data_IF_073942317622
#
_entry.id   IF_073942317622
#
_cell.length_a   1.000
_cell.length_b   1.000
_cell.length_c   1.000
_cell.angle_alpha   90.00
_cell.angle_beta   90.00
_cell.angle_gamma   90.00
#
_symmetry.space_group_name_H-M   'P 1'
#
loop_
_entity.id
_entity.type
_entity.pdbx_description
1 polymer ?
#
# COMPACT_ATOMS: atom_id res chain seq x y z
N UNK A 1 9.71 -15.68 -21.39
CA UNK A 1 10.99 -14.69 -20.85
C UNK A 1 10.54 -14.22 -20.42
N UNK A 2 11.04 -13.22 -19.74
CA UNK A 2 11.08 -12.55 -18.69
C UNK A 2 10.08 -11.64 -18.61
N UNK A 3 8.89 -11.80 -18.50
CA UNK A 3 8.06 -11.42 -18.37
C UNK A 3 7.71 -11.02 -16.82
N UNK A 4 7.39 -9.70 -16.51
CA UNK A 4 7.13 -9.63 -15.19
C UNK A 4 5.78 -9.03 -14.68
N UNK A 5 5.32 -10.54 -13.93
CA UNK A 5 3.76 -10.49 -12.74
C UNK A 5 3.64 -10.00 -11.85
N UNK A 6 3.53 -8.74 -11.45
CA UNK A 6 3.82 -8.73 -10.63
C UNK A 6 2.40 -9.14 -9.16
N UNK A 7 2.66 -9.65 -8.44
CA UNK A 7 1.71 -10.05 -7.39
C UNK A 7 1.22 -9.60 -6.90
N UNK A 8 -0.02 -9.76 -6.17
CA UNK A 8 -1.07 -8.71 -5.83
C UNK A 8 -0.64 -7.95 -4.23
N UNK A 9 0.09 -8.67 -3.22
CA UNK A 9 1.22 -7.83 -2.64
C UNK A 9 1.95 -6.82 -3.37
N UNK A 10 2.45 -6.92 -4.44
CA UNK A 10 3.77 -6.15 -5.11
C UNK A 10 2.42 -5.05 -5.42
N UNK A 11 1.70 -5.03 -6.12
CA UNK A 11 0.60 -3.78 -6.26
C UNK A 11 -0.03 -2.49 -5.47
N UNK A 12 -0.47 -3.60 -4.02
CA UNK A 12 -0.52 -2.96 -3.37
C UNK A 12 0.61 -2.14 -2.78
N UNK A 13 1.71 -2.57 -2.38
CA UNK A 13 2.75 -1.90 -1.85
C UNK A 13 3.11 -0.66 -2.75
N UNK A 14 3.55 -0.88 -3.79
CA UNK A 14 4.02 0.07 -4.81
C UNK A 14 2.55 0.98 -4.61
N UNK A 15 1.57 1.11 -4.29
CA UNK A 15 0.71 1.76 -4.14
C UNK A 15 0.56 2.36 -3.41
N UNK A 16 1.05 1.75 -1.98
CA UNK A 16 1.40 2.62 -0.80
C UNK A 16 2.89 3.50 -1.12
N UNK A 17 3.94 3.36 -1.75
CA UNK A 17 4.95 3.66 -1.87
C UNK A 17 4.94 5.28 -2.77
N UNK A 18 4.08 4.97 -3.82
CA UNK A 18 3.52 6.30 -4.20
C UNK A 18 2.35 7.33 -3.98
N UNK A 19 1.66 6.53 -2.59
CA UNK A 19 0.89 7.41 -2.26
C UNK A 19 -0.33 7.62 -2.74
N UNK A 20 -0.33 6.45 -3.29
CA UNK A 20 -1.72 6.18 -4.09
C UNK A 20 -2.74 6.15 -2.73
N UNK A 21 -4.31 6.78 -3.36
CA UNK A 21 -5.52 6.25 -2.86
C UNK A 21 -5.89 5.20 -2.84
N UNK A 22 -7.36 5.30 -2.53
CA UNK A 22 -7.85 3.88 -3.05
C UNK A 22 -8.46 3.48 -4.04
N UNK A 23 -8.90 4.59 -4.56
CA UNK A 23 -9.25 4.45 -6.06
C UNK A 23 -8.12 3.97 -7.22
N UNK A 24 -7.19 4.57 -6.93
CA UNK A 24 -5.79 4.62 -7.57
C UNK A 24 -5.14 2.95 -7.33
N UNK A 25 -5.40 2.41 -6.40
CA UNK A 25 -4.83 1.36 -6.37
C UNK A 25 -6.03 0.61 -6.46
N UNK A 26 -6.95 0.47 -6.70
CA UNK A 26 -7.84 -0.02 -7.49
C UNK A 26 -7.76 -0.03 -8.77
N UNK A 27 -7.57 0.65 -8.62
CA UNK A 27 -7.54 0.86 -10.94
C UNK A 27 -5.97 0.17 -11.26
N UNK A 28 -5.23 0.61 -10.64
CA UNK A 28 -3.95 -0.43 -11.28
C UNK A 28 -4.11 -1.86 -10.75
N UNK A 29 -4.79 -2.54 -9.73
CA UNK A 29 -4.94 -4.10 -9.68
C UNK A 29 -5.75 -4.06 -10.65
N UNK A 30 -6.63 -3.31 -11.19
CA UNK A 30 -7.66 -3.46 -12.68
C UNK A 30 -6.84 -3.78 -13.93
N UNK A 31 -6.16 -3.12 -13.79
CA UNK A 31 -4.73 -3.41 -15.22
C UNK A 31 -4.34 -4.05 -14.86
N UNK A 32 -3.97 -4.52 -14.01
CA UNK A 32 -3.10 -6.31 -13.86
C UNK A 32 -4.04 -7.87 -13.86
N UNK A 33 -5.37 -6.95 -14.06
CA UNK A 33 -6.50 -8.10 -14.63
C UNK A 33 -6.67 -8.83 -12.98
N UNK A 34 -6.71 -7.96 -12.34
CA UNK A 34 -6.74 -8.33 -10.07
C UNK A 34 -8.44 -7.40 -9.94
N UNK A 35 -8.77 -8.38 -8.77
CA UNK A 35 -10.00 -7.44 -8.13
C UNK A 35 -9.31 -6.39 -7.68
N UNK A 36 -10.34 -5.36 -7.25
CA UNK A 36 -10.14 -3.93 -6.36
C UNK A 36 -9.81 -4.82 -4.95
N UNK A 37 -9.67 -3.90 -4.28
CA UNK A 37 -9.21 -4.29 -2.55
C UNK A 37 -10.77 -4.49 -2.18
N UNK A 38 -10.75 -6.29 -1.37
CA UNK A 38 -12.20 -6.33 -0.87
C UNK A 38 -11.88 -6.19 0.85
N UNK A 39 -12.95 -5.27 1.43
CA UNK A 39 -13.45 -5.21 2.89
C UNK A 39 -13.55 -6.84 3.33
N UNK A 40 -13.88 -7.87 2.47
CA UNK A 40 -14.26 -8.86 3.20
C UNK A 40 -12.86 -9.89 3.58
N UNK A 41 -11.82 -9.49 3.37
CA UNK A 41 -10.66 -9.92 3.78
C UNK A 41 -10.07 -8.96 4.45
N UNK A 42 -9.41 -9.79 5.73
CA UNK A 42 -9.16 -9.09 6.97
C UNK A 42 -8.02 -8.07 6.15
N UNK A 43 -6.75 -8.72 5.90
CA UNK A 43 -5.44 -8.08 5.48
C UNK A 43 -5.98 -7.03 4.97
N UNK A 44 -6.75 -6.79 3.94
CA UNK A 44 -7.38 -5.64 3.04
C UNK A 44 -8.41 -4.90 3.42
N UNK A 45 -8.93 -5.08 3.93
CA UNK A 45 -9.65 -4.45 4.90
C UNK A 45 -9.08 -3.53 6.04
N UNK A 46 -7.71 -3.95 6.24
CA UNK A 46 -7.17 -3.37 7.17
C UNK A 46 -6.41 -2.02 5.87
N UNK A 47 -5.67 -2.62 4.94
CA UNK A 47 -5.26 -1.75 4.03
C UNK A 47 -6.37 -0.52 3.85
N UNK A 48 -7.55 -0.70 3.53
CA UNK A 48 -8.72 0.14 3.11
C UNK A 48 -8.47 1.31 4.49
N UNK A 49 -8.19 0.67 5.81
CA UNK A 49 -8.47 1.63 6.81
C UNK A 49 -7.35 2.64 6.67
N UNK A 50 -6.33 1.90 6.24
CA UNK A 50 -4.88 3.05 6.19
C UNK A 50 -5.54 3.58 5.16
N UNK A 51 -5.78 3.32 4.12
CA UNK A 51 -5.91 4.45 3.20
C UNK A 51 -6.69 5.60 3.43
N UNK A 52 -7.94 5.13 4.13
CA UNK A 52 -9.22 6.01 4.61
C UNK A 52 -8.56 6.94 5.34
N UNK A 53 -7.60 6.59 6.67
CA UNK A 53 -6.90 7.26 7.34
C UNK A 53 -6.24 8.59 6.92
N UNK A 54 -5.37 8.54 5.57
CA UNK A 54 -4.53 8.55 5.42
C UNK A 54 -4.86 9.65 4.19
N UNK A 55 -5.89 9.39 3.61
CA UNK A 55 -6.50 10.36 3.24
C UNK A 55 -7.44 11.61 4.12
N UNK A 56 -7.69 11.07 5.37
CA UNK A 56 -8.96 12.58 6.14
C UNK A 56 -7.56 13.34 6.46
N UNK A 57 -6.04 12.24 6.84
CA UNK A 57 -4.93 12.95 7.32
C UNK A 57 -3.91 13.83 6.34
N UNK A 58 -4.49 14.29 5.01
CA UNK A 58 -3.73 14.52 3.90
C UNK A 58 -2.50 13.74 3.62
N UNK A 59 -2.37 12.70 3.99
CA UNK A 59 -1.39 12.09 3.69
C UNK A 59 -1.14 12.23 2.00
N UNK A 60 -1.64 11.52 1.34
CA UNK A 60 -2.35 11.55 0.09
C UNK A 60 -2.14 12.96 -0.61
N UNK A 61 -2.30 13.84 -0.03
CA UNK A 61 -2.23 15.38 -1.14
C UNK A 61 -0.71 15.60 -1.13
N UNK A 62 -0.50 15.13 -2.71
CA UNK A 62 0.85 15.35 -3.48
C UNK A 62 1.57 16.96 -3.37
N UNK A 63 0.46 17.41 -3.74
CA UNK A 63 0.60 19.20 -4.32
C UNK A 63 0.76 20.03 -2.93
N UNK A 64 0.91 18.78 -1.67
CA UNK A 64 0.93 19.85 -0.32
C UNK A 64 2.40 20.43 -0.28
N UNK A 65 2.84 21.14 0.39
CA UNK A 65 4.19 21.27 0.38
C UNK A 65 4.89 20.64 1.96
N UNK A 66 3.65 20.40 2.22
CA UNK A 66 4.09 19.65 3.76
C UNK A 66 4.16 17.84 2.89
N UNK A 67 4.01 17.43 2.11
CA UNK A 67 3.96 16.20 1.63
C UNK A 67 5.39 15.33 2.09
N UNK A 68 4.86 14.33 2.73
CA UNK A 68 6.33 13.15 2.57
C UNK A 68 5.90 12.06 1.67
N UNK A 69 6.53 12.05 0.64
CA UNK A 69 6.63 10.77 0.33
C UNK A 69 6.66 9.34 0.61
N UNK A 70 6.96 8.80 1.83
CA UNK A 70 7.61 8.06 2.77
C UNK A 70 6.56 7.98 3.94
N UNK A 71 5.77 8.59 4.49
CA UNK A 71 4.44 9.02 5.40
C UNK A 71 3.89 7.88 5.06
N UNK A 72 3.37 7.59 3.57
CA UNK A 72 2.14 6.68 3.96
C UNK A 72 2.49 4.90 4.12
N UNK A 73 3.91 4.80 3.54
CA UNK A 73 4.45 3.79 4.36
C UNK A 73 4.98 3.17 5.23
N UNK A 74 5.45 4.01 6.14
CA UNK A 74 5.50 3.92 7.67
C UNK A 74 4.64 3.96 8.50
N UNK A 75 3.28 4.46 7.97
CA UNK A 75 2.12 4.66 8.85
C UNK A 75 1.89 3.38 8.51
N UNK A 76 1.54 2.52 7.64
CA UNK A 76 1.27 1.41 6.87
C UNK A 76 2.08 0.31 7.86
N UNK A 77 3.20 0.62 7.98
CA UNK A 77 4.16 -0.43 8.45
C UNK A 77 3.64 -0.62 9.90
N UNK A 78 3.11 0.36 10.26
CA UNK A 78 2.77 0.65 11.69
C UNK A 78 2.08 0.21 12.16
N UNK A 79 1.11 0.37 11.49
CA UNK A 79 -0.47 -0.51 11.44
C UNK A 79 -0.44 -2.06 11.81
N UNK A 80 0.11 -2.04 10.49
CA UNK A 80 0.52 -3.73 10.10
C UNK A 80 1.42 -4.54 11.43
N UNK A 81 2.60 -3.89 11.76
CA UNK A 81 2.84 -4.78 12.38
C UNK A 81 2.55 -4.71 13.79
N UNK A 82 1.39 -3.71 14.02
CA UNK A 82 0.69 -3.92 15.69
C UNK A 82 -0.79 -5.02 15.53
N UNK A 83 -0.84 -5.66 14.30
CA UNK A 83 -2.35 -6.32 14.04
C UNK A 83 -1.84 -7.80 14.27
N UNK A 84 -0.62 -8.10 13.83
CA UNK A 84 -0.02 -9.51 13.74
C UNK A 84 -0.81 -10.48 12.97
N UNK A 85 -1.16 -10.30 12.06
CA UNK A 85 -2.03 -10.95 11.15
C UNK A 85 -1.60 -11.64 10.29
N UNK A 86 -1.18 -12.97 9.97
CA UNK A 86 -0.73 -13.96 9.15
C UNK A 86 -0.40 -13.45 7.84
N UNK A 87 -0.83 -12.45 7.18
CA UNK A 87 -0.52 -12.44 5.97
C UNK A 87 0.60 -10.84 5.91
N UNK A 88 0.50 -11.07 7.27
CA UNK A 88 1.44 -9.43 7.14
C UNK A 88 2.74 -9.49 6.80
N UNK A 89 3.34 -10.75 6.98
CA UNK A 89 4.76 -11.12 6.85
C UNK A 89 5.51 -11.19 5.11
N UNK A 90 4.33 -11.36 4.52
CA UNK A 90 4.38 -11.63 3.18
C UNK A 90 4.25 -10.36 2.68
N UNK A 91 3.59 -9.58 3.22
CA UNK A 91 3.68 -7.98 2.50
C UNK A 91 4.56 -7.56 2.67
N UNK A 92 4.84 -7.42 4.07
CA UNK A 92 6.04 -6.81 4.53
C UNK A 92 7.22 -7.19 3.88
N UNK A 93 7.53 -7.96 3.33
CA UNK A 93 8.77 -8.50 2.77
C UNK A 93 8.44 -8.04 1.34
N UNK A 94 7.49 -7.41 1.11
CA UNK A 94 7.42 -6.58 -0.19
C UNK A 94 7.73 -5.20 -0.03
N UNK A 95 7.32 -4.35 0.95
CA UNK A 95 7.26 -3.08 1.03
C UNK A 95 9.11 -2.55 1.15
N UNK A 96 9.07 -1.48 0.40
CA UNK A 96 10.18 -0.80 0.64
C UNK A 96 10.50 -0.68 1.88
N UNK A 97 11.98 -0.85 1.74
CA UNK A 97 12.54 -0.83 2.88
C UNK A 97 13.33 0.57 2.66
N UNK A 98 12.23 1.73 3.70
CA UNK A 98 13.38 2.49 3.53
C UNK A 98 14.51 3.60 4.07
N UNK A 99 15.05 2.51 4.77
CA UNK A 99 16.59 2.44 5.62
C UNK A 99 17.21 2.20 4.47
N UNK A 100 17.19 2.00 3.03
CA UNK A 100 17.45 1.40 1.71
C UNK A 100 17.61 1.70 0.46
N UNK A 101 18.31 2.71 -0.03
CA UNK A 101 17.74 2.83 -1.53
C UNK A 101 17.39 1.69 -2.49
N UNK A 102 16.77 0.61 -2.63
CA UNK A 102 16.28 -0.48 -2.82
C UNK A 102 15.82 0.02 -4.54
N UNK A 103 14.59 0.52 -4.21
CA UNK A 103 13.30 1.30 -4.96
C UNK A 103 14.16 2.53 -5.39
#
# INVERSE_FOLDING_TARGET
QNKWYPTRNKIISLGLHLSMDHEQIDEMLTLAHMEPLCAKNLFESVILFILDDAELNNMLDTESEEFDPDELCRYARKVLLELDLPEIDAFLAELPDLDTDIW
#
